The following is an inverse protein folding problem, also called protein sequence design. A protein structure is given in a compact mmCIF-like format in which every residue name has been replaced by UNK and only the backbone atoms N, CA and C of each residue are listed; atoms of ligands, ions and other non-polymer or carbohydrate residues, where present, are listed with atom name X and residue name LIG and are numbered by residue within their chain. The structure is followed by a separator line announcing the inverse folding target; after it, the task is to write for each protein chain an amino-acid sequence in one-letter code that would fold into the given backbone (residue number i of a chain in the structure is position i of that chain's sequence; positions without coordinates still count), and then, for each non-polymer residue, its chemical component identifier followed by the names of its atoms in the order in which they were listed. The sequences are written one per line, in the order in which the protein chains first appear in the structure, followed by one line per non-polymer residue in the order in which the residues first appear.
data_IF_980710122126
#
_entry.id   IF_980710122126
#
_cell.length_a   1.000
_cell.length_b   1.000
_cell.length_c   1.000
_cell.angle_alpha   90.00
_cell.angle_beta   90.00
_cell.angle_gamma   90.00
#
_symmetry.space_group_name_H-M   'P 1'
#
loop_
_entity.id
_entity.type
_entity.pdbx_description
1 polymer ?
#
# COMPACT_ATOMS: atom_id res chain seq x y z
N UNK A 1 -0.27 -15.62 -10.97
CA UNK A 1 0.19 -14.54 -10.12
C UNK A 1 1.00 -13.28 -10.21
N UNK A 2 0.63 -12.17 -9.39
CA UNK A 2 1.44 -11.01 -9.82
C UNK A 2 2.60 -10.47 -9.57
N UNK A 3 3.33 -9.57 -9.14
CA UNK A 3 4.24 -8.96 -8.57
C UNK A 3 3.85 -7.60 -8.22
N UNK A 4 3.77 -7.22 -6.77
CA UNK A 4 2.74 -5.80 -6.61
C UNK A 4 4.03 -5.43 -5.78
N UNK A 5 4.15 -3.59 -5.72
CA UNK A 5 4.63 -2.24 -4.97
C UNK A 5 3.71 -1.97 -3.86
N UNK A 6 3.95 -2.14 -3.01
CA UNK A 6 3.05 -0.84 -2.03
C UNK A 6 4.22 -0.21 -1.60
N UNK A 7 4.27 1.09 -1.23
CA UNK A 7 5.68 1.95 -0.41
C UNK A 7 4.76 3.00 0.27
N UNK A 8 5.49 3.36 1.39
CA UNK A 8 5.31 4.24 2.01
C UNK A 8 6.07 5.72 2.00
N UNK A 9 6.07 7.04 1.37
CA UNK A 9 6.65 8.46 0.91
C UNK A 9 6.47 9.03 1.97
N UNK A 10 7.99 9.24 2.28
CA UNK A 10 7.99 9.94 3.47
C UNK A 10 8.81 11.08 3.07
N UNK A 11 8.85 12.87 3.41
CA UNK A 11 9.83 13.83 3.35
C UNK A 11 9.88 13.87 4.75
N UNK A 12 11.10 14.23 4.93
CA UNK A 12 11.19 14.51 6.50
C UNK A 12 12.81 15.10 6.95
N UNK A 13 12.95 15.70 7.92
CA UNK A 13 14.79 16.27 8.23
C UNK A 13 15.35 15.45 8.42
N UNK A 14 16.62 15.22 8.00
CA UNK A 14 17.64 14.41 8.20
C UNK A 14 18.18 13.76 9.20
N UNK A 15 17.99 14.88 10.24
CA UNK A 15 18.20 14.49 11.80
C UNK A 15 16.80 13.17 12.43
N UNK A 16 15.79 12.88 11.68
CA UNK A 16 14.51 12.35 12.31
C UNK A 16 14.78 11.57 11.32
N UNK A 17 15.45 11.13 10.55
CA UNK A 17 14.97 10.23 8.94
C UNK A 17 15.07 8.96 10.00
N UNK A 18 15.99 8.32 10.99
CA UNK A 18 16.13 7.27 11.54
C UNK A 18 15.15 6.68 11.90
N UNK A 19 14.53 7.56 13.02
CA UNK A 19 13.61 7.40 14.29
C UNK A 19 11.76 7.22 12.81
N UNK A 20 11.88 8.02 11.97
CA UNK A 20 10.54 8.01 10.74
C UNK A 20 10.71 6.49 10.28
N UNK A 21 11.86 6.03 9.93
CA UNK A 21 11.78 4.85 9.41
C UNK A 21 11.79 3.38 10.15
N UNK A 22 12.12 4.00 11.23
CA UNK A 22 12.09 2.66 12.42
C UNK A 22 10.32 2.86 12.67
N UNK A 23 9.97 3.98 12.72
CA UNK A 23 8.85 3.80 13.22
C UNK A 23 7.70 3.55 11.96
N UNK A 24 7.85 3.90 11.03
CA UNK A 24 7.19 3.45 9.68
C UNK A 24 7.20 1.97 10.25
N UNK A 25 8.27 1.03 9.99
CA UNK A 25 8.24 -0.11 10.14
C UNK A 25 7.82 -0.68 11.20
N UNK A 26 7.96 0.01 12.44
CA UNK A 26 7.05 -0.48 13.18
C UNK A 26 5.29 -0.61 13.39
N UNK A 27 5.12 0.15 13.01
CA UNK A 27 3.72 0.14 12.76
C UNK A 27 3.40 -0.76 11.55
N UNK A 28 3.68 -0.45 10.59
CA UNK A 28 3.54 -2.19 9.66
C UNK A 28 3.60 -3.30 10.41
N UNK A 29 4.33 -3.76 11.42
CA UNK A 29 4.65 -5.01 11.94
C UNK A 29 3.74 -4.83 13.21
N UNK A 30 3.47 -3.80 13.58
CA UNK A 30 2.16 -3.91 14.86
C UNK A 30 0.99 -3.39 14.06
N UNK A 31 0.76 -2.99 12.51
CA UNK A 31 -0.74 -2.93 11.97
C UNK A 31 -1.80 -3.69 12.33
N UNK A 32 -2.76 -2.83 13.22
CA UNK A 32 -4.12 -3.45 13.79
C UNK A 32 -5.12 -2.55 12.83
N UNK A 33 -6.03 -3.39 12.47
CA UNK A 33 -6.95 -2.39 11.31
C UNK A 33 -8.22 -2.20 12.73
N UNK A 34 -8.96 -1.09 12.93
CA UNK A 34 -9.53 -0.74 13.33
C UNK A 34 -10.92 -0.03 12.69
N UNK A 35 -10.95 -0.16 10.91
CA UNK A 35 -11.55 0.63 10.98
C UNK A 35 -12.20 0.30 9.30
N UNK A 36 -12.05 -1.22 9.38
CA UNK A 36 -12.12 -2.05 7.99
C UNK A 36 -13.71 -1.65 7.25
N UNK A 37 -14.56 -1.30 7.53
CA UNK A 37 -15.96 -0.64 7.48
C UNK A 37 -15.81 0.45 6.75
N UNK A 38 -15.42 1.40 7.12
CA UNK A 38 -15.16 3.34 6.32
C UNK A 38 -13.85 3.11 5.44
N UNK A 39 -12.90 1.57 5.61
CA UNK A 39 -11.71 1.99 4.89
C UNK A 39 -12.49 1.56 3.40
N UNK A 40 -12.75 0.32 2.96
CA UNK A 40 -13.57 -0.03 2.51
C UNK A 40 -14.49 0.60 1.29
N UNK A 41 -15.58 1.69 2.31
CA UNK A 41 -16.46 2.97 1.51
C UNK A 41 -15.38 3.99 1.36
N UNK A 42 -14.39 4.43 1.56
CA UNK A 42 -13.53 5.46 0.97
C UNK A 42 -13.24 4.70 -0.29
N UNK A 43 -12.67 3.62 0.20
CA UNK A 43 -12.13 2.53 -1.11
C UNK A 43 -12.58 3.03 -2.40
N UNK A 44 -13.79 2.10 -2.40
CA UNK A 44 -15.26 2.20 -3.24
C UNK A 44 -15.79 3.29 -4.06
N UNK A 45 -15.56 4.66 -2.84
CA UNK A 45 -16.03 5.69 -3.80
C UNK A 45 -15.02 6.35 -4.32
N UNK A 46 -13.95 6.06 -4.24
CA UNK A 46 -12.47 6.51 -4.78
C UNK A 46 -12.55 5.95 -6.04
N UNK A 47 -12.74 4.90 -6.15
CA UNK A 47 -13.00 3.70 -7.50
C UNK A 47 -13.70 3.97 -8.50
N UNK A 48 -15.51 4.53 -7.62
CA UNK A 48 -16.12 5.12 -8.67
C UNK A 48 -15.47 6.34 -9.24
N UNK A 49 -15.35 7.29 -8.79
CA UNK A 49 -14.73 8.86 -9.12
C UNK A 49 -13.63 8.26 -10.22
N UNK A 50 -12.70 7.25 -10.10
CA UNK A 50 -11.86 7.19 -11.08
C UNK A 50 -12.38 6.88 -12.54
N UNK A 51 -14.05 6.27 -12.30
CA UNK A 51 -14.33 5.94 -13.36
C UNK A 51 -15.05 6.58 -13.72
N UNK A 52 -15.25 8.24 -13.40
CA UNK A 52 -15.91 9.21 -13.71
C UNK A 52 -14.61 10.30 -14.50
N UNK A 53 -13.99 9.75 -14.36
CA UNK A 53 -12.61 10.34 -14.84
C UNK A 53 -12.32 10.83 -16.79
N UNK A 54 -11.88 11.81 -17.41
CA UNK A 54 -12.45 11.58 -19.30
C UNK A 54 -12.21 10.32 -20.06
N UNK A 55 -13.33 10.27 -20.40
CA UNK A 55 -13.71 8.96 -21.20
C UNK A 55 -12.49 8.04 -21.61
N UNK A 56 -11.21 8.63 -21.80
CA UNK A 56 -9.89 8.04 -22.40
C UNK A 56 -8.93 7.14 -21.32
N UNK A 57 -8.99 7.74 -20.00
CA UNK A 57 -8.83 6.74 -19.13
C UNK A 57 -9.34 5.65 -18.95
N UNK A 58 -11.04 5.86 -18.62
CA UNK A 58 -11.79 4.45 -18.07
C UNK A 58 -11.60 3.68 -19.54
N UNK A 59 -11.46 4.26 -20.15
CA UNK A 59 -11.64 3.16 -21.73
C UNK A 59 -10.57 2.46 -21.40
N UNK A 60 -9.16 3.14 -21.00
CA UNK A 60 -7.93 2.28 -20.93
C UNK A 60 -7.91 1.48 -19.78
N UNK A 61 -8.57 1.99 -19.09
CA UNK A 61 -8.46 0.88 -17.97
C UNK A 61 -9.31 -0.32 -17.79
N UNK A 62 -10.88 -0.06 -18.45
CA UNK A 62 -11.68 -0.83 -18.91
C UNK A 62 -10.65 -2.22 -20.10
N UNK A 63 -10.35 -1.84 -20.87
CA UNK A 63 -9.38 -2.69 -21.91
C UNK A 63 -8.21 -3.36 -21.34
N UNK A 64 -7.70 -2.89 -20.18
CA UNK A 64 -6.80 -3.41 -19.12
C UNK A 64 -7.46 -5.06 -18.42
N UNK A 65 -8.70 -4.46 -17.84
CA UNK A 65 -9.28 -5.64 -17.43
C UNK A 65 -10.04 -6.52 -18.22
N UNK A 66 -10.50 -6.40 -19.77
CA UNK A 66 -10.72 -7.36 -20.42
C UNK A 66 -9.47 -8.49 -20.81
N UNK A 67 -8.35 -7.43 -21.12
CA UNK A 67 -7.01 -8.47 -21.99
C UNK A 67 -6.83 -9.15 -20.14
N UNK A 68 -7.00 -8.28 -18.92
CA UNK A 68 -6.86 -9.73 -17.81
C UNK A 68 -7.66 -10.81 -17.37
N UNK A 69 -9.23 -10.91 -18.78
CA UNK A 69 -10.02 -11.26 -18.08
C UNK A 69 -10.76 -11.26 -17.20
N UNK A 70 -10.83 -9.93 -16.22
CA UNK A 70 -11.34 -9.04 -15.31
C UNK A 70 -13.15 -9.31 -15.80
N UNK A 71 -13.81 -9.87 -14.67
CA UNK A 71 -15.34 -9.44 -15.39
C UNK A 71 -15.97 -7.97 -14.83
N UNK A 72 -16.63 -7.35 -15.29
CA UNK A 72 -16.76 -6.17 -14.92
C UNK A 72 -17.33 -6.13 -13.57
N UNK A 73 -16.88 -4.89 -12.72
CA UNK A 73 -17.25 -5.32 -11.15
C UNK A 73 -16.82 -6.16 -10.37
N UNK A 74 -15.66 -6.83 -10.99
CA UNK A 74 -15.59 -7.88 -10.04
C UNK A 74 -14.42 -7.17 -8.72
N UNK A 75 -13.43 -6.19 -9.32
CA UNK A 75 -12.81 -5.62 -8.17
C UNK A 75 -13.88 -5.14 -7.09
N UNK A 76 -14.81 -4.66 -7.46
CA UNK A 76 -15.92 -3.67 -6.24
C UNK A 76 -16.28 -5.22 -5.20
N UNK A 77 -16.71 -6.15 -6.13
CA UNK A 77 -17.28 -7.55 -5.11
C UNK A 77 -16.06 -8.10 -4.60
N UNK A 78 -14.36 -8.06 -4.99
CA UNK A 78 -13.50 -8.55 -4.07
C UNK A 78 -13.81 -7.72 -2.97
N UNK A 79 -13.63 -6.26 -3.22
CA UNK A 79 -13.36 -5.24 -1.98
C UNK A 79 -14.33 -5.73 -0.75
N UNK A 80 -15.40 -5.81 -1.26
CA UNK A 80 -16.62 -6.56 -0.10
C UNK A 80 -15.95 -7.37 0.77
N UNK A 81 -15.34 -8.89 0.23
CA UNK A 81 -14.98 -9.88 0.56
C UNK A 81 -13.38 -9.62 1.89
N UNK A 82 -12.98 -8.91 1.76
CA UNK A 82 -11.51 -8.09 2.16
C UNK A 82 -12.09 -8.51 3.92
N UNK A 83 -11.25 -9.12 4.85
CA UNK A 83 -10.64 -9.48 5.76
C UNK A 83 -10.15 -8.48 6.51
N UNK A 84 -10.20 -8.15 7.68
CA UNK A 84 -9.51 -7.52 8.68
C UNK A 84 -8.46 -8.12 9.10
N UNK A 85 -8.41 -9.75 8.95
CA UNK A 85 -7.03 -10.59 8.96
C UNK A 85 -6.22 -9.97 7.50
N UNK A 86 -7.12 -10.48 6.38
CA UNK A 86 -6.03 -10.30 4.94
C UNK A 86 -5.45 -9.27 4.75
N UNK A 87 -6.05 -8.03 5.50
CA UNK A 87 -4.87 -6.67 5.43
C UNK A 87 -4.28 -6.62 6.90
N UNK A 88 -4.47 -7.23 7.91
CA UNK A 88 -3.05 -7.36 8.54
C UNK A 88 -1.91 -8.39 7.92
N UNK A 89 -2.38 -9.32 8.06
CA UNK A 89 -1.91 -10.71 7.21
C UNK A 89 -0.88 -9.67 6.00
N UNK A 90 -1.34 -9.12 4.96
CA UNK A 90 -0.58 -8.17 4.36
C UNK A 90 0.07 -7.20 4.27
N UNK A 91 -0.12 -6.53 5.63
CA UNK A 91 0.88 -5.15 6.47
C UNK A 91 1.82 -6.03 6.82
N UNK A 92 2.02 -7.27 7.39
CA UNK A 92 3.00 -7.97 8.36
C UNK A 92 4.17 -8.33 7.11
N UNK A 93 3.36 -9.16 5.62
CA UNK A 93 4.35 -10.05 4.84
C UNK A 93 4.71 -8.44 4.22
N UNK A 94 4.36 -7.45 3.75
CA UNK A 94 4.72 -6.11 3.17
C UNK A 94 6.27 -5.70 4.35
N UNK A 95 6.14 -5.95 5.83
CA UNK A 95 6.61 -5.21 6.28
C UNK A 95 8.17 -6.43 6.51
N UNK A 96 7.87 -7.81 6.40
CA UNK A 96 9.27 -8.48 6.14
C UNK A 96 9.75 -8.27 5.24
N UNK A 97 9.42 -7.97 3.63
CA UNK A 97 10.29 -7.72 2.67
C UNK A 97 10.28 -6.28 2.07
N UNK A 98 11.18 -5.41 3.63
CA UNK A 98 11.64 -3.94 3.12
C UNK A 98 12.46 -3.77 2.16
N UNK A 99 12.10 -2.83 1.16
CA UNK A 99 13.42 -2.20 0.40
C UNK A 99 13.60 -0.72 1.14
N UNK A 100 14.90 0.22 0.86
CA UNK A 100 14.56 1.48 0.92
C UNK A 100 14.69 2.22 0.13
N UNK A 101 14.52 2.64 -0.45
CA UNK A 101 14.86 4.21 -1.66
C UNK A 101 14.94 5.69 -1.12
N UNK A 102 16.21 6.34 -0.90
CA UNK A 102 15.87 8.03 -0.26
C UNK A 102 16.94 8.26 -1.23
N UNK A 103 16.37 9.64 -1.56
CA UNK A 103 17.42 10.93 -1.87
C UNK A 103 17.33 12.34 -0.92
N UNK A 104 18.67 13.01 -1.50
CA UNK A 104 18.73 14.16 -0.75
C UNK A 104 20.12 13.73 0.42
N UNK A 105 19.95 14.27 1.36
CA UNK A 105 21.07 13.97 2.74
C UNK A 105 20.31 13.11 3.36
N UNK A 106 21.62 11.72 3.23
CA UNK A 106 20.99 10.15 3.55
C UNK A 106 21.95 9.48 4.26
N UNK A 107 22.71 10.86 4.64
CA UNK A 107 23.95 9.65 6.05
C UNK A 107 23.21 9.07 7.02
N UNK A 108 22.09 9.71 7.66
CA UNK A 108 21.57 8.74 8.87
C UNK A 108 20.04 7.91 8.51
N UNK A 109 19.94 7.66 7.05
CA UNK A 109 19.17 6.52 6.44
C UNK A 109 19.64 4.88 7.21
N UNK A 110 18.43 4.78 7.97
CA UNK A 110 19.40 3.27 8.58
C UNK A 110 19.47 2.00 7.73
N UNK A 111 20.07 1.47 7.62
CA UNK A 111 19.98 0.02 6.99
C UNK A 111 19.45 -0.79 6.96
N UNK A 112 19.07 -1.29 6.19
CA UNK A 112 17.41 -2.58 6.07
C UNK A 112 17.87 -3.96 7.13
N UNK A 113 19.05 -4.10 7.38
CA UNK A 113 19.63 -5.00 8.11
C UNK A 113 19.53 -4.09 9.95
N UNK A 114 20.19 -3.29 10.20
CA UNK A 114 19.44 -2.18 11.36
C UNK A 114 18.56 -2.47 11.83
N UNK A 115 17.24 -2.07 10.87
CA UNK A 115 15.44 -1.91 11.03
C UNK A 115 15.32 -3.55 11.48
N UNK A 116 15.73 -4.58 10.49
CA UNK A 116 15.14 -5.83 10.69
C UNK A 116 15.61 -6.47 11.72
N UNK A 117 16.87 -6.64 12.13
CA UNK A 117 17.43 -7.07 13.49
C UNK A 117 16.80 -6.95 14.84
N UNK A 118 16.46 -5.41 14.94
CA UNK A 118 15.98 -5.35 16.14
C UNK A 118 14.35 -5.23 16.79
N UNK A 119 13.82 -6.62 16.34
CA UNK A 119 12.88 -7.11 16.76
C UNK A 119 12.97 -8.48 16.79
#
# INVERSE_FOLDING_TARGET
EGVGIVHVSVVTSPLSVENVVKGVVYVLKNFKLDELKESKRRTKHHLLKLVERPARKSAVARSMEILTGMEQGSVLAALENVSESQVEEAAARFASNLSIAAYGNIENVPHREDIMDEN
#
